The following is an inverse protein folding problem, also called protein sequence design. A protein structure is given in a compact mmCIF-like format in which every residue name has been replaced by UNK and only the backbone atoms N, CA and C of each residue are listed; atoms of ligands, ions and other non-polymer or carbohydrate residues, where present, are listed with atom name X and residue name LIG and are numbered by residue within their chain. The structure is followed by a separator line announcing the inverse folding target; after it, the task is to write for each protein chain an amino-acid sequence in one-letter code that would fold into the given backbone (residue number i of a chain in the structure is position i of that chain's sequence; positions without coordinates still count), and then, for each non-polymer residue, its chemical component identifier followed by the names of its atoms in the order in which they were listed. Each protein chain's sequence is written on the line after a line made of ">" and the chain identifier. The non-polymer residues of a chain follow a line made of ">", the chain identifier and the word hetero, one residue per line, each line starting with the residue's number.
data_IF_994915402761
#
_entry.id   IF_994915402761
#
_cell.length_a   1.000
_cell.length_b   1.000
_cell.length_c   1.000
_cell.angle_alpha   90.00
_cell.angle_beta   90.00
_cell.angle_gamma   90.00
#
_symmetry.space_group_name_H-M   'P 1'
#
loop_
_entity.id
_entity.type
_entity.pdbx_description
1 polymer ?
#
# COMPACT_ATOMS: atom_id res chain seq x y z
N UNK A 1 8.41 -11.75 -9.06
CA UNK A 1 8.18 -11.31 -8.33
C UNK A 1 8.93 -10.59 -6.98
N UNK A 2 8.84 -9.48 -6.76
CA UNK A 2 10.05 -8.57 -6.12
C UNK A 2 9.62 -9.67 -4.83
N UNK A 3 8.71 -9.46 -4.04
CA UNK A 3 8.18 -9.65 -2.79
C UNK A 3 8.32 -11.68 -2.49
N UNK A 4 7.90 -11.91 -3.72
CA UNK A 4 8.22 -13.64 -3.79
C UNK A 4 9.05 -13.82 -2.43
N UNK A 5 8.13 -14.42 -1.31
CA UNK A 5 8.93 -15.30 -0.13
C UNK A 5 8.93 -14.19 0.84
N UNK A 6 7.90 -13.15 0.64
CA UNK A 6 7.45 -11.92 1.83
C UNK A 6 6.11 -12.38 2.11
N UNK A 7 6.42 -12.65 3.83
CA UNK A 7 4.62 -12.37 4.21
C UNK A 7 3.80 -11.42 3.56
N UNK A 8 3.00 -11.54 3.01
CA UNK A 8 1.99 -10.66 3.01
C UNK A 8 0.37 -11.27 2.82
N UNK A 9 -0.41 -10.90 3.31
CA UNK A 9 -1.64 -11.10 2.82
C UNK A 9 -2.48 -11.07 1.82
N UNK A 10 -3.56 -11.39 1.58
CA UNK A 10 -4.38 -11.25 0.40
C UNK A 10 -4.57 -9.60 0.07
N UNK A 11 -4.68 -9.30 1.02
CA UNK A 11 -4.86 -8.13 0.19
C UNK A 11 -3.96 -7.14 0.25
N UNK A 12 -3.00 -7.38 0.84
CA UNK A 12 -1.24 -6.57 0.36
C UNK A 12 -1.00 -7.01 -0.83
N UNK A 13 -1.48 -7.86 -1.26
CA UNK A 13 -0.63 -8.65 -2.52
C UNK A 13 -1.98 -8.27 -3.73
N UNK A 14 -3.25 -8.12 -3.38
CA UNK A 14 -4.37 -7.79 -4.24
C UNK A 14 -3.84 -6.29 -4.77
N UNK A 15 -3.83 -5.30 -3.68
CA UNK A 15 -3.32 -3.87 -3.73
C UNK A 15 -1.74 -3.80 -4.54
N UNK A 16 -0.69 -4.25 -4.22
CA UNK A 16 0.38 -4.14 -4.50
C UNK A 16 0.12 -4.56 -6.30
N UNK A 17 -0.41 -5.81 -6.80
CA UNK A 17 -0.68 -5.63 -8.04
C UNK A 17 -1.59 -4.97 -8.66
N UNK A 18 -2.48 -4.03 -8.24
CA UNK A 18 -2.65 -3.11 -8.84
C UNK A 18 -2.14 -1.82 -9.12
N UNK A 19 -1.15 -1.47 -8.03
CA UNK A 19 0.14 -0.53 -8.31
C UNK A 19 0.86 -1.09 -9.07
N UNK A 20 1.58 -2.35 -9.52
CA UNK A 20 2.39 -2.48 -10.44
C UNK A 20 1.37 -2.59 -11.78
N UNK A 21 0.43 -2.71 -11.83
CA UNK A 21 -0.52 -2.27 -13.06
C UNK A 21 -0.89 -0.99 -13.98
N UNK A 22 -0.40 0.12 -12.89
CA UNK A 22 -0.01 1.65 -13.44
C UNK A 22 -1.09 2.16 -12.69
N UNK A 23 -1.21 1.59 -11.49
CA UNK A 23 -2.49 2.69 -10.56
C UNK A 23 -2.15 4.23 -11.10
N UNK A 24 -3.26 5.04 -11.22
CA UNK A 24 -3.16 6.47 -11.48
C UNK A 24 -2.90 7.39 -9.94
N UNK A 25 -1.92 8.07 -10.23
CA UNK A 25 -2.03 8.98 -8.72
C UNK A 25 -1.44 8.36 -7.57
N UNK A 26 -1.42 8.38 -6.53
CA UNK A 26 -0.26 8.36 -5.26
C UNK A 26 -1.28 7.65 -4.98
N UNK A 27 -0.71 6.29 -4.14
CA UNK A 27 -1.68 5.29 -3.23
C UNK A 27 -1.47 6.05 -1.75
N UNK A 28 -2.88 5.85 -1.45
CA UNK A 28 -3.50 6.42 -0.32
C UNK A 28 -3.81 5.61 0.89
N UNK A 29 -4.39 6.00 1.73
CA UNK A 29 -4.97 5.00 2.69
C UNK A 29 -6.56 4.87 2.29
N UNK A 30 -7.23 5.89 1.48
CA UNK A 30 -8.49 5.65 1.11
C UNK A 30 -8.49 4.96 0.14
N UNK A 31 -7.76 4.80 -1.09
CA UNK A 31 -7.41 3.97 -2.30
C UNK A 31 -6.95 2.67 -1.78
N UNK A 32 -6.05 2.42 -0.88
CA UNK A 32 -6.27 1.18 -0.50
C UNK A 32 -7.41 0.12 0.29
N UNK A 33 -8.38 1.21 1.21
CA UNK A 33 -9.65 0.58 1.35
C UNK A 33 -10.27 0.17 0.35
N UNK A 34 -10.35 1.47 -0.47
CA UNK A 34 -11.21 0.96 -1.64
C UNK A 34 -11.28 -0.13 -2.61
N UNK A 35 -9.90 -0.31 -3.14
CA UNK A 35 -8.97 -1.42 -3.77
C UNK A 35 -9.67 -2.86 -2.97
N UNK A 36 -9.04 -2.61 -1.37
CA UNK A 36 -8.88 -4.23 -0.73
C UNK A 36 -10.41 -4.08 -0.37
N UNK A 37 -10.91 -3.29 -0.61
CA UNK A 37 -12.64 -3.43 -0.14
C UNK A 37 -12.19 -3.73 1.29
N UNK A 38 -12.08 -2.99 2.41
CA UNK A 38 -11.87 -3.09 3.63
C UNK A 38 -11.70 -1.33 4.81
N UNK A 39 -12.04 -1.86 5.57
CA UNK A 39 -12.46 -0.84 6.55
C UNK A 39 -10.63 0.79 6.82
N UNK A 40 -10.71 1.49 6.98
CA UNK A 40 -10.07 2.02 6.33
C UNK A 40 -8.42 2.14 7.17
N UNK A 41 -9.32 1.45 9.08
CA UNK A 41 -8.26 0.92 9.80
C UNK A 41 -8.03 -0.34 9.87
N UNK A 42 -8.39 -0.99 8.80
CA UNK A 42 -7.76 -2.26 8.27
C UNK A 42 -6.95 -1.97 7.37
N UNK A 43 -7.04 -1.16 6.40
CA UNK A 43 -5.95 -0.13 5.42
C UNK A 43 -4.57 0.25 6.13
N UNK A 44 -4.95 1.02 7.08
CA UNK A 44 -3.91 1.40 7.46
C UNK A 44 -2.50 0.48 8.49
N UNK A 45 -3.50 -0.51 9.05
CA UNK A 45 -2.82 -1.42 9.50
C UNK A 45 -2.30 -2.39 8.39
N UNK A 46 -2.34 -3.09 7.06
CA UNK A 46 -1.55 -3.34 6.33
C UNK A 46 -0.73 -2.70 5.64
N UNK A 47 -0.80 -1.38 5.33
CA UNK A 47 0.02 -0.43 5.14
C UNK A 47 1.55 -0.53 5.72
N UNK A 48 0.72 -0.72 7.41
CA UNK A 48 1.96 -0.24 8.23
C UNK A 48 3.06 -1.42 8.11
N UNK A 49 2.09 -2.58 7.75
CA UNK A 49 2.89 -3.71 7.76
C UNK A 49 3.74 -3.81 6.84
N UNK A 50 3.40 -3.17 5.82
CA UNK A 50 4.30 -2.71 4.25
C UNK A 50 5.42 -2.07 4.40
N UNK A 51 5.19 -1.02 5.01
CA UNK A 51 6.14 0.15 5.55
C UNK A 51 7.50 -0.49 6.74
N UNK A 52 7.24 -1.45 7.72
CA UNK A 52 8.38 -2.39 8.31
C UNK A 52 8.34 -3.47 7.57
N UNK A 53 8.46 -4.17 6.61
CA UNK A 53 9.01 -5.15 5.60
C UNK A 53 9.78 -4.24 4.97
N UNK A 54 9.51 -2.40 4.20
CA UNK A 54 10.02 -1.95 3.31
C UNK A 54 9.53 -2.10 1.82
N UNK A 55 8.83 -2.70 1.60
CA UNK A 55 7.88 -2.72 0.54
C UNK A 55 7.56 -1.77 -0.45
N UNK A 56 7.01 -0.64 1.24
CA UNK A 56 6.10 0.88 0.68
C UNK A 56 7.23 1.75 1.48
N UNK A 57 7.13 2.90 1.19
CA UNK A 57 7.77 3.95 1.84
C UNK A 57 6.54 5.42 2.14
N UNK A 58 6.95 5.90 2.80
CA UNK A 58 5.52 7.25 2.98
C UNK A 58 6.26 8.23 2.34
N UNK A 59 5.30 9.01 1.28
CA UNK A 59 5.98 10.46 0.83
C UNK A 59 5.98 11.29 1.90
N UNK A 60 6.71 12.10 1.69
CA UNK A 60 7.11 13.39 2.50
C UNK A 60 6.21 14.34 1.93
N UNK A 61 5.15 14.99 2.15
CA UNK A 61 4.83 15.90 0.98
C UNK A 61 3.52 16.95 1.79
N UNK A 62 3.99 17.04 2.72
CA UNK A 62 2.96 17.68 4.19
C UNK A 62 1.48 17.67 3.88
N UNK A 63 0.44 18.25 4.98
CA UNK A 63 -0.98 17.87 4.69
C UNK A 63 -1.55 16.56 5.28
N UNK A 64 -2.57 16.65 5.09
CA UNK A 64 -3.51 15.54 5.92
C UNK A 64 -3.34 14.17 4.84
N UNK A 65 -3.00 14.56 3.79
CA UNK A 65 -3.30 13.22 2.70
C UNK A 65 -1.75 12.50 2.84
N UNK A 66 -1.08 11.53 3.79
CA UNK A 66 0.04 10.80 3.61
C UNK A 66 -0.33 9.89 1.92
N UNK A 67 0.79 10.04 1.31
CA UNK A 67 0.32 9.07 0.04
C UNK A 67 1.81 8.18 0.03
N UNK A 68 1.78 7.29 -0.05
CA UNK A 68 2.86 6.16 -0.22
C UNK A 68 3.80 5.62 -1.77
N UNK A 69 4.41 5.02 -1.21
CA UNK A 69 5.25 4.64 -2.94
C UNK A 69 5.95 3.13 -2.61
N UNK A 70 6.16 2.63 -4.13
CA UNK A 70 6.41 1.54 -3.61
C UNK A 70 7.90 1.49 -4.10
N UNK A 71 8.34 0.76 -2.89
CA UNK A 71 9.99 0.50 -2.75
C UNK A 71 10.71 -0.05 -3.86
N UNK A 72 11.71 -0.11 -4.99
CA UNK A 72 12.31 -0.99 -5.42
C UNK A 72 13.36 -1.45 -5.18
#
# INVERSE_FOLDING_TARGET
>A
QRWAGTLMNARQTLVLNRVLDGMEGKLTNAKWAAIAKCSPDTALRDINDLLTLGVLARLEGGGRNTAYILVK
#
